data_IF_316714376289
#
_entry.id   IF_316714376289
#
_cell.length_a   1.000
_cell.length_b   1.000
_cell.length_c   1.000
_cell.angle_alpha   90.00
_cell.angle_beta   90.00
_cell.angle_gamma   90.00
#
_symmetry.space_group_name_H-M   'P 1'
#
loop_
_entity.id
_entity.type
_entity.pdbx_description
1 polymer ?
#
# COMPACT_ATOMS: atom_id res chain seq x y z
N UNK A 1 7.13 -13.54 -29.64
CA UNK A 1 7.65 -13.31 -28.81
C UNK A 1 8.56 -14.48 -28.57
N UNK A 2 9.66 -14.64 -28.05
CA UNK A 2 10.05 -15.93 -27.87
C UNK A 2 9.52 -16.55 -26.46
N UNK A 3 9.33 -18.07 -26.28
CA UNK A 3 9.08 -18.50 -25.56
C UNK A 3 9.62 -18.64 -24.54
N UNK A 4 10.94 -18.54 -24.35
CA UNK A 4 12.43 -18.66 -23.21
C UNK A 4 12.36 -17.10 -23.02
N UNK A 5 11.34 -15.69 -23.43
CA UNK A 5 11.32 -14.79 -22.69
C UNK A 5 10.35 -14.81 -21.72
N UNK A 6 9.24 -15.42 -22.18
CA UNK A 6 7.84 -15.70 -21.59
C UNK A 6 7.91 -16.46 -20.36
N UNK A 7 8.79 -17.54 -20.26
CA UNK A 7 9.09 -18.50 -19.05
C UNK A 7 9.58 -17.74 -17.92
N UNK A 8 10.94 -16.85 -18.22
CA UNK A 8 11.97 -15.80 -17.26
C UNK A 8 11.03 -15.08 -16.98
N UNK A 9 9.54 -14.24 -17.47
CA UNK A 9 9.02 -12.92 -16.86
C UNK A 9 8.13 -13.89 -16.19
N UNK A 10 7.78 -14.89 -16.24
CA UNK A 10 6.44 -15.63 -15.87
C UNK A 10 7.12 -16.07 -14.49
N UNK A 11 8.51 -16.33 -14.29
CA UNK A 11 9.06 -16.89 -12.78
C UNK A 11 9.61 -16.04 -11.88
N UNK A 12 9.91 -14.38 -12.77
CA UNK A 12 10.16 -13.44 -12.03
C UNK A 12 8.80 -13.12 -11.40
N UNK A 13 7.98 -12.83 -11.91
CA UNK A 13 6.62 -12.36 -11.60
C UNK A 13 5.32 -13.41 -10.70
N UNK A 14 6.01 -15.09 -10.68
CA UNK A 14 5.49 -15.62 -9.77
C UNK A 14 6.27 -15.25 -8.27
N UNK A 15 7.90 -15.66 -8.48
CA UNK A 15 8.42 -15.08 -6.99
C UNK A 15 7.70 -13.67 -6.23
N UNK A 16 7.99 -12.64 -6.95
CA UNK A 16 7.22 -11.47 -6.61
C UNK A 16 5.85 -11.72 -5.90
N UNK A 17 4.84 -12.25 -6.65
CA UNK A 17 3.79 -12.74 -6.29
C UNK A 17 3.37 -13.93 -5.14
N UNK A 18 4.56 -14.48 -4.95
CA UNK A 18 4.76 -15.13 -4.06
C UNK A 18 5.14 -14.70 -2.54
N UNK A 19 5.86 -13.32 -2.80
CA UNK A 19 6.39 -12.73 -1.92
C UNK A 19 4.94 -12.06 -1.26
N UNK A 20 3.87 -11.61 -2.04
CA UNK A 20 2.91 -10.92 -1.78
C UNK A 20 1.73 -11.69 -0.74
N UNK A 21 1.88 -12.80 -1.28
CA UNK A 21 0.95 -14.05 -0.61
C UNK A 21 1.89 -13.96 0.75
N UNK A 22 2.98 -14.48 0.50
CA UNK A 22 3.90 -15.26 2.09
C UNK A 22 3.72 -14.41 2.98
N UNK A 23 3.81 -12.99 2.64
CA UNK A 23 4.03 -12.15 3.86
C UNK A 23 2.45 -11.60 4.36
N UNK A 24 1.38 -12.16 3.82
CA UNK A 24 -0.28 -11.94 4.77
C UNK A 24 -0.47 -13.29 4.55
N UNK A 25 -0.25 -14.45 4.34
CA UNK A 25 -0.09 -15.91 4.72
C UNK A 25 0.05 -15.63 6.61
N UNK A 26 1.51 -14.83 6.17
CA UNK A 26 2.26 -15.09 7.82
C UNK A 26 1.17 -14.56 8.49
N UNK A 27 0.76 -12.85 8.28
CA UNK A 27 -0.25 -12.66 9.37
C UNK A 27 -0.98 -13.20 9.58
N UNK A 28 -2.07 -13.81 8.94
CA UNK A 28 -3.18 -14.88 9.09
C UNK A 28 -2.60 -15.67 9.53
N UNK A 29 -1.63 -16.65 9.43
CA UNK A 29 -1.16 -17.59 10.35
C UNK A 29 -1.11 -17.44 11.68
N UNK A 30 -0.10 -16.50 11.87
CA UNK A 30 0.26 -16.09 13.26
C UNK A 30 -0.41 -15.03 13.84
N UNK A 31 -1.51 -14.24 13.20
CA UNK A 31 -2.20 -13.70 14.38
C UNK A 31 -3.63 -14.47 14.46
N UNK A 32 -4.10 -15.01 13.72
CA UNK A 32 -5.41 -16.22 13.60
C UNK A 32 -6.19 -15.98 14.96
N UNK A 33 -5.55 -15.98 15.85
CA UNK A 33 -6.20 -15.89 17.13
C UNK A 33 -6.09 -14.49 17.67
N UNK A 34 -5.15 -13.88 16.91
CA UNK A 34 -5.31 -12.46 17.84
C UNK A 34 -5.47 -11.06 16.55
N UNK A 35 -6.40 -11.36 16.37
CA UNK A 35 -7.44 -10.11 15.76
C UNK A 35 -6.36 -9.66 14.33
N UNK A 36 -5.90 -10.46 13.11
CA UNK A 36 -4.87 -10.60 12.67
C UNK A 36 -5.43 -9.38 11.29
N UNK A 37 -7.02 -9.36 11.47
CA UNK A 37 -7.91 -8.38 10.35
C UNK A 37 -7.64 -6.87 10.76
N UNK A 38 -7.79 -6.74 11.84
CA UNK A 38 -7.07 -4.88 12.34
C UNK A 38 -5.70 -4.83 12.00
N UNK A 39 -4.77 -5.72 12.01
CA UNK A 39 -3.78 -5.61 11.42
C UNK A 39 -3.83 -5.47 10.33
N UNK A 40 -4.02 -6.18 9.56
CA UNK A 40 -3.85 -6.59 8.04
C UNK A 40 -4.54 -4.80 7.44
N UNK A 41 -6.21 -4.40 7.94
CA UNK A 41 -6.35 -3.04 7.43
C UNK A 41 -5.83 -2.01 7.92
N UNK A 42 -5.03 -1.69 9.49
CA UNK A 42 -4.30 -1.03 9.51
C UNK A 42 -2.80 -0.68 8.62
N UNK A 43 -2.53 -1.89 8.08
CA UNK A 43 -1.40 -1.82 7.17
C UNK A 43 -1.82 -2.27 6.22
N UNK A 44 -2.91 -1.78 5.42
CA UNK A 44 -3.70 -2.17 4.13
C UNK A 44 -2.60 -2.41 3.02
N UNK A 45 -1.63 -1.11 2.94
CA UNK A 45 -1.39 -0.94 2.26
C UNK A 45 0.18 -2.11 1.42
N UNK A 46 0.02 -2.91 2.53
CA UNK A 46 1.17 -4.13 2.72
C UNK A 46 0.18 -5.30 2.53
N UNK A 47 -1.07 -5.29 3.70
CA UNK A 47 -1.29 -6.87 3.51
C UNK A 47 -2.41 -6.91 2.91
N UNK A 48 -3.22 -5.64 2.16
CA UNK A 48 -4.36 -5.98 1.47
C UNK A 48 -4.36 -5.61 -0.25
N UNK A 49 -3.19 -4.48 -0.14
CA UNK A 49 -3.17 -3.88 -1.31
C UNK A 49 -2.03 -4.97 -2.56
N UNK A 50 -0.56 -5.65 -1.88
CA UNK A 50 -0.17 -6.59 -2.71
C UNK A 50 -0.48 -7.83 -3.02
N UNK A 51 -1.48 -8.76 -2.53
CA UNK A 51 -1.64 -10.32 -2.55
C UNK A 51 -2.87 -9.61 -3.07
N UNK A 52 -3.97 -8.65 -3.49
CA UNK A 52 -5.25 -8.07 -4.23
C UNK A 52 -4.40 -7.35 -5.28
N UNK A 53 -4.43 -6.26 -5.75
CA UNK A 53 -3.97 -5.11 -6.79
C UNK A 53 -2.50 -5.45 -7.05
N UNK A 54 -1.64 -6.04 -6.65
CA UNK A 54 -0.08 -6.08 -6.67
C UNK A 54 -0.21 -7.23 -7.70
N UNK A 55 -0.79 -8.24 -7.71
CA UNK A 55 -0.75 -9.16 -8.57
C UNK A 55 -2.08 -9.13 -9.89
N UNK A 56 -3.00 -8.52 -9.46
CA UNK A 56 -3.43 -7.78 -10.72
C UNK A 56 -2.82 -6.77 -11.50
N UNK A 57 -1.66 -6.65 -11.02
CA UNK A 57 -0.98 -5.20 -11.65
C UNK A 57 0.57 -6.20 -11.97
N UNK A 58 1.08 -7.52 -11.69
CA UNK A 58 1.98 -8.45 -11.92
C UNK A 58 1.12 -9.59 -13.05
N UNK A 59 -0.06 -9.24 -13.34
CA UNK A 59 -1.04 -9.93 -14.20
C UNK A 59 -0.96 -9.21 -15.94
N UNK A 60 -1.33 -7.83 -15.47
CA UNK A 60 -1.73 -6.65 -16.52
C UNK A 60 -0.49 -6.55 -16.99
N UNK A 61 1.05 -6.07 -16.25
CA UNK A 61 2.06 -5.74 -16.39
C UNK A 61 2.99 -7.36 -17.35
N UNK A 62 2.25 -8.30 -17.46
CA UNK A 62 3.23 -9.57 -18.00
C UNK A 62 3.10 -9.38 -19.32
N UNK A 63 2.35 -8.93 -20.14
CA UNK A 63 2.67 -8.65 -21.79
C UNK A 63 3.31 -7.73 -22.10
N UNK A 64 3.15 -6.47 -21.79
CA UNK A 64 4.66 -5.45 -21.99
C UNK A 64 6.11 -5.96 -21.62
N UNK A 65 5.97 -6.33 -20.16
CA UNK A 65 7.21 -6.95 -19.91
C UNK A 65 7.69 -8.11 -20.79
N UNK A 66 6.89 -9.11 -21.71
CA UNK A 66 7.50 -9.99 -22.23
C UNK A 66 8.10 -8.94 -23.50
N UNK A 67 7.34 -7.73 -24.24
CA UNK A 67 7.19 -7.42 -25.21
C UNK A 67 8.63 -6.56 -24.92
N UNK A 68 8.69 -6.22 -24.18
CA UNK A 68 10.22 -5.25 -24.17
C UNK A 68 11.66 -6.35 -23.96
N UNK A 69 11.86 -7.75 -23.58
CA UNK A 69 12.70 -8.05 -22.95
C UNK A 69 12.78 -9.15 -24.34
N UNK A 70 11.69 -9.42 -25.25
CA UNK A 70 12.19 -10.30 -26.40
C UNK A 70 12.35 -8.85 -27.41
N UNK A 71 12.02 -7.29 -27.22
CA UNK A 71 12.43 -5.97 -28.00
C UNK A 71 13.86 -5.91 -27.75
N UNK A 72 14.28 -6.22 -26.51
CA UNK A 72 15.69 -6.33 -26.07
C UNK A 72 16.56 -7.12 -26.85
N UNK A 73 16.17 -7.96 -26.79
CA UNK A 73 17.09 -9.33 -27.02
C UNK A 73 17.55 -9.66 -28.51
N UNK A 74 16.29 -9.27 -29.27
CA UNK A 74 16.48 -9.13 -30.80
C UNK A 74 16.66 -8.07 -31.49
N UNK A 75 16.62 -6.85 -31.01
CA UNK A 75 16.41 -6.03 -32.32
C UNK A 75 17.25 -4.55 -31.30
N UNK A 76 17.40 -4.60 -30.37
CA UNK A 76 18.08 -3.20 -29.23
C UNK A 76 19.49 -3.81 -29.73
N UNK A 77 20.77 -2.85 -30.25
CA UNK A 77 21.99 -2.94 -30.52
C UNK A 77 23.00 -3.37 -28.66
N UNK A 78 23.62 -4.78 -28.15
CA UNK A 78 23.80 -4.77 -27.20
C UNK A 78 22.83 -5.10 -25.99
N UNK A 79 21.74 -5.24 -26.30
CA UNK A 79 20.56 -4.96 -25.61
C UNK A 79 20.10 -6.25 -24.91
N UNK A 80 21.03 -7.41 -24.86
CA UNK A 80 21.11 -8.74 -23.86
C UNK A 80 21.69 -7.90 -22.51
N UNK A 81 22.85 -7.12 -23.04
CA UNK A 81 24.02 -6.50 -21.75
C UNK A 81 22.88 -5.41 -21.40
N UNK A 82 22.40 -4.70 -21.78
CA UNK A 82 21.98 -3.69 -21.14
C UNK A 82 20.55 -4.05 -20.28
N UNK A 83 20.33 -4.99 -20.91
CA UNK A 83 19.01 -5.81 -19.90
C UNK A 83 19.51 -6.12 -18.41
N UNK A 84 20.42 -7.11 -18.54
CA UNK A 84 21.23 -7.69 -17.44
C UNK A 84 21.58 -6.37 -16.37
N UNK A 85 22.11 -5.88 -17.24
CA UNK A 85 22.78 -4.38 -16.81
C UNK A 85 21.64 -3.58 -15.67
N UNK A 86 20.50 -3.11 -16.44
CA UNK A 86 19.71 -2.82 -15.96
C UNK A 86 18.79 -3.23 -15.26
N UNK A 87 18.62 -4.71 -14.99
CA UNK A 87 17.81 -5.67 -14.08
C UNK A 87 19.12 -5.51 -12.90
N UNK A 88 20.09 -5.93 -12.66
CA UNK A 88 20.78 -6.03 -11.78
C UNK A 88 20.93 -4.32 -11.20
N UNK A 89 20.74 -3.31 -11.79
CA UNK A 89 20.72 -1.94 -11.05
C UNK A 89 19.79 -1.97 -10.29
N UNK A 90 17.99 -2.52 -10.88
CA UNK A 90 17.29 -2.17 -10.50
C UNK A 90 16.82 -2.88 -9.11
N UNK A 91 17.55 -4.15 -9.25
CA UNK A 91 17.79 -5.26 -7.83
C UNK A 91 18.23 -4.42 -6.55
N UNK A 92 19.58 -3.61 -7.63
CA UNK A 92 20.22 -3.13 -6.16
C UNK A 92 19.37 -2.68 -5.53
N UNK A 93 19.07 -1.14 -6.31
CA UNK A 93 18.19 0.23 -6.04
C UNK A 93 17.69 -0.68 -4.77
N UNK A 94 16.06 -1.76 -5.62
CA UNK A 94 15.29 -2.42 -4.71
C UNK A 94 15.87 -2.78 -3.13
N UNK A 95 17.05 -3.80 -3.27
CA UNK A 95 17.70 -3.77 -1.81
C UNK A 95 18.02 -2.54 -1.00
N UNK A 96 19.01 -1.52 -1.57
CA UNK A 96 19.21 -0.35 -0.93
C UNK A 96 17.96 0.25 -0.89
N UNK A 97 17.11 0.63 -1.28
CA UNK A 97 15.74 0.84 -0.90
C UNK A 97 15.06 0.67 -0.05
N UNK A 98 15.34 -0.90 0.50
CA UNK A 98 14.61 -1.83 1.65
C UNK A 98 15.37 -2.16 2.89
N UNK A 99 16.60 -1.93 2.69
CA UNK A 99 17.24 -1.18 4.07
C UNK A 99 17.33 -0.19 4.66
N UNK A 100 16.84 1.07 3.77
CA UNK A 100 16.49 2.19 4.29
C UNK A 100 15.35 2.39 4.93
N UNK A 101 14.21 1.47 4.48
CA UNK A 101 12.93 1.47 5.05
C UNK A 101 12.75 1.06 6.34
N UNK A 102 14.10 -0.12 6.00
CA UNK A 102 13.81 -0.97 7.74
C UNK A 102 14.82 -0.86 8.85
N UNK A 103 15.69 0.80 8.36
CA UNK A 103 16.93 1.38 9.77
C UNK A 103 15.71 2.56 10.17
N UNK A 104 14.70 2.79 10.18
CA UNK A 104 13.63 3.46 10.75
C UNK A 104 13.73 3.09 11.97
N UNK A 105 13.80 3.87 13.04
CA UNK A 105 13.43 4.40 14.99
C UNK A 105 11.99 3.78 15.19
N UNK A 106 11.25 3.61 14.01
CA UNK A 106 9.84 2.95 14.49
C UNK A 106 9.49 1.88 13.96
N UNK A 107 9.06 0.44 15.06
CA UNK A 107 9.19 -0.69 14.45
C UNK A 107 7.42 -1.00 14.11
N UNK A 108 7.12 -1.55 13.45
CA UNK A 108 5.69 -1.97 13.19
C UNK A 108 4.92 -3.10 14.06
N UNK A 109 3.67 -3.08 14.15
CA UNK A 109 3.10 -3.46 15.69
C UNK A 109 3.37 -5.22 14.99
N UNK A 110 3.09 -5.30 13.68
CA UNK A 110 3.19 -7.04 13.12
C UNK A 110 4.47 -7.40 13.20
N UNK A 111 5.56 -6.63 13.79
CA UNK A 111 7.06 -7.14 14.20
C UNK A 111 7.47 -7.82 15.55
N UNK A 112 6.16 -7.70 15.98
CA UNK A 112 6.22 -8.39 17.51
C UNK A 112 5.18 -9.38 17.34
N UNK A 113 5.65 -10.53 18.03
CA UNK A 113 5.01 -11.70 18.27
C UNK A 113 3.56 -11.31 18.84
N UNK A 114 2.43 -12.41 18.76
CA UNK A 114 1.00 -12.30 19.22
C UNK A 114 0.80 -12.33 20.52
N UNK A 115 1.78 -13.07 20.93
CA UNK A 115 1.70 -13.49 22.29
C UNK A 115 2.27 -12.47 23.06
N UNK A 116 2.94 -11.58 22.70
CA UNK A 116 3.63 -10.62 23.31
C UNK A 116 2.56 -9.58 23.39
N UNK A 117 2.03 -9.35 22.48
CA UNK A 117 1.22 -8.22 21.95
C UNK A 117 0.19 -8.60 23.15
N UNK A 118 -0.40 -9.43 23.52
CA UNK A 118 -1.65 -10.25 24.21
C UNK A 118 -1.21 -10.07 25.79
N UNK A 119 0.19 -10.57 25.99
CA UNK A 119 0.76 -9.73 27.21
C UNK A 119 0.20 -8.26 27.53
N UNK A 120 0.18 -7.37 26.66
CA UNK A 120 0.50 -5.88 26.96
C UNK A 120 -0.50 -5.66 27.80
N UNK A 121 -0.48 -5.39 28.84
CA UNK A 121 -1.63 -4.71 29.51
C UNK A 121 -1.43 -3.15 29.81
N UNK A 122 -1.11 -2.56 28.83
CA UNK A 122 -0.82 -0.83 28.75
C UNK A 122 -0.31 -0.40 30.24
N UNK A 123 0.03 0.87 30.66
CA UNK A 123 0.64 1.41 31.52
C UNK A 123 -0.86 2.67 31.97
N UNK A 124 -0.87 2.74 33.56
CA UNK A 124 -0.87 1.73 34.20
C UNK A 124 -1.26 -0.02 34.41
N UNK A 125 -0.72 -1.17 34.22
CA UNK A 125 -0.77 -2.35 33.60
C UNK A 125 -2.88 -2.35 33.92
N UNK A 126 -3.71 -2.84 33.17
CA UNK A 126 -5.34 -3.06 33.60
C UNK A 126 -5.38 -1.42 33.21
N UNK A 127 -5.11 -0.47 32.78
CA UNK A 127 -5.72 0.62 32.71
C UNK A 127 -6.99 0.77 31.45
N UNK A 128 -7.34 0.19 30.98
CA UNK A 128 -7.96 -0.51 29.86
C UNK A 128 -9.53 -0.57 30.43
N UNK A 129 -9.27 -0.98 31.41
CA UNK A 129 -10.74 -2.07 32.55
C UNK A 129 -11.07 -0.17 32.94
N UNK A 130 -10.20 1.06 34.05
CA UNK A 130 -10.77 1.74 34.52
C UNK A 130 -10.30 3.36 34.40
N UNK A 131 -10.54 3.63 32.87
CA UNK A 131 -10.63 4.68 31.66
C UNK A 131 -9.51 5.89 31.58
N UNK A 132 -8.83 5.79 32.86
CA UNK A 132 -7.39 6.88 31.82
C UNK A 132 -6.22 5.32 32.10
N UNK A 133 -5.50 5.89 30.87
CA UNK A 133 -4.10 4.93 30.69
C UNK A 133 -3.39 6.09 30.34
N UNK A 134 -2.02 6.30 30.87
CA UNK A 134 -0.69 6.94 30.09
C UNK A 134 -0.52 6.37 28.77
N UNK A 135 -0.85 4.75 28.35
CA UNK A 135 -0.40 4.41 27.36
C UNK A 135 -1.74 2.90 27.69
N UNK A 136 -2.08 2.87 26.28
CA UNK A 136 -2.86 2.04 26.04
C UNK A 136 -2.53 0.68 25.57
N UNK A 137 -2.78 -0.21 25.75
CA UNK A 137 -2.59 -1.83 25.69
C UNK A 137 -2.22 -1.54 23.76
N UNK A 138 -1.17 -2.02 23.09
CA UNK A 138 -0.84 -2.17 21.73
C UNK A 138 -1.71 -2.59 20.92
N UNK A 139 -2.58 -3.92 20.74
CA UNK A 139 -3.78 -4.30 20.58
C UNK A 139 -5.09 -3.77 20.33
N UNK A 140 -4.93 -3.15 22.00
CA UNK A 140 -6.60 -2.35 22.29
C UNK A 140 -6.49 -0.93 21.29
N UNK A 141 -5.44 0.16 21.03
CA UNK A 141 -5.10 0.77 20.67
C UNK A 141 -5.56 0.82 19.12
N UNK A 142 -4.76 -0.39 18.55
CA UNK A 142 -4.97 -0.84 16.95
C UNK A 142 -6.57 -1.41 16.73
N UNK A 143 -7.13 -2.06 17.67
CA UNK A 143 -8.29 -2.27 17.98
C UNK A 143 -9.60 -0.31 18.01
N UNK A 144 -9.17 0.38 18.55
CA UNK A 144 -10.15 1.51 18.58
C UNK A 144 -10.10 1.68 17.50
N UNK A 145 -8.52 2.26 16.89
CA UNK A 145 -8.39 3.19 15.53
C UNK A 145 -9.29 2.40 14.27
N UNK A 146 -9.53 0.55 14.57
CA UNK A 146 -10.67 0.01 13.08
C UNK A 146 -11.98 0.33 13.77
N UNK A 147 -12.34 0.17 14.61
CA UNK A 147 -13.73 0.62 15.47
C UNK A 147 -14.53 1.56 15.40
N UNK A 148 -13.70 2.77 15.17
CA UNK A 148 -13.69 4.46 15.28
C UNK A 148 -13.70 4.37 13.60
N UNK A 149 -13.10 3.40 13.15
CA UNK A 149 -13.03 4.33 11.08
C UNK A 149 -13.90 3.53 11.03
N UNK A 150 -14.68 2.23 11.41
CA UNK A 150 -15.62 1.88 10.61
C UNK A 150 -16.95 2.71 11.77
N UNK A 151 -17.17 3.38 12.79
CA UNK A 151 -18.69 3.82 12.73
C UNK A 151 -17.92 5.73 12.42
N UNK A 152 -17.12 5.88 12.04
CA UNK A 152 -17.60 7.48 11.82
C UNK A 152 -16.55 7.65 9.80
N UNK A 153 -16.79 8.57 9.54
CA UNK A 153 -15.94 8.97 8.63
C UNK A 153 -14.59 10.09 8.66
N UNK A 154 -13.88 9.92 8.50
CA UNK A 154 -12.69 10.64 8.59
C UNK A 154 -12.14 10.36 9.92
N UNK A 155 -10.90 10.10 10.43
CA UNK A 155 -10.00 10.50 11.74
C UNK A 155 -9.20 11.58 11.83
N UNK A 156 -9.12 12.37 10.65
CA UNK A 156 -7.61 13.17 10.49
C UNK A 156 -7.94 14.32 11.62
N UNK A 157 -8.98 14.57 11.88
CA UNK A 157 -9.46 15.73 13.14
C UNK A 157 -8.93 15.03 14.25
N UNK A 158 -8.64 13.57 14.68
CA UNK A 158 -7.70 13.45 15.47
C UNK A 158 -6.79 12.79 15.86
N UNK A 159 -5.77 13.42 14.41
CA UNK A 159 -4.54 13.08 14.51
C UNK A 159 -4.05 14.35 14.94
N UNK A 160 -3.12 13.98 15.62
CA UNK A 160 -1.93 14.90 17.01
C UNK A 160 -0.48 15.13 15.98
N UNK A 161 -0.02 16.45 16.18
CA UNK A 161 1.31 16.91 15.78
C UNK A 161 1.90 17.35 16.19
N UNK A 162 2.67 16.21 16.49
CA UNK A 162 3.86 15.71 17.70
C UNK A 162 5.40 16.33 18.05
N UNK A 163 5.63 17.40 16.92
CA UNK A 163 6.51 17.87 16.12
C UNK A 163 6.15 19.40 16.90
N UNK A 164 6.87 19.87 17.72
CA UNK A 164 6.82 21.10 18.44
C UNK A 164 6.81 22.27 17.04
N UNK A 165 5.96 23.34 16.68
CA UNK A 165 6.20 24.60 15.50
C UNK A 165 7.08 25.06 16.32
N UNK A 166 8.69 26.12 15.96
CA UNK A 166 9.16 26.45 16.44
C UNK A 166 9.42 27.97 16.41
N UNK A 167 8.50 28.19 15.18
CA UNK A 167 8.05 29.28 14.84
C UNK A 167 6.29 29.74 15.85
N UNK A 168 5.73 28.54 16.46
CA UNK A 168 4.37 29.09 17.38
C UNK A 168 4.84 28.96 19.28
N UNK A 169 4.34 29.81 19.40
CA UNK A 169 5.46 30.45 21.15
C UNK A 169 4.29 28.98 21.33
N UNK A 170 5.03 28.59 22.79
CA UNK A 170 4.66 27.40 23.81
C UNK A 170 3.14 28.45 24.32
N UNK A 171 2.24 28.17 23.77
CA UNK A 171 1.20 29.04 24.50
C UNK A 171 0.69 30.47 23.82
N UNK A 172 -0.36 30.53 23.05
CA UNK A 172 -1.17 31.31 23.03
C UNK A 172 -1.73 31.66 21.47
N UNK A 173 -2.73 30.84 21.36
CA UNK A 173 -3.51 30.88 19.64
C UNK A 173 -4.94 30.39 19.44
N UNK A 174 -4.82 28.95 20.25
CA UNK A 174 -6.29 28.52 20.14
C UNK A 174 -6.64 27.46 21.61
N UNK A 175 -7.53 27.67 22.34
CA UNK A 175 -7.87 26.61 22.96
C UNK A 175 -7.76 25.47 22.67
N UNK A 176 -6.85 24.29 23.16
CA UNK A 176 -6.78 23.43 22.69
C UNK A 176 -7.68 22.10 22.81
N UNK A 177 -8.62 22.19 21.90
CA UNK A 177 -10.18 21.45 22.47
C UNK A 177 -9.40 20.09 22.81
N UNK A 178 -9.66 19.55 23.87
CA UNK A 178 -9.66 18.39 24.15
C UNK A 178 -10.15 17.08 23.11
N UNK A 179 -9.54 15.98 22.77
CA UNK A 179 -10.05 15.24 21.56
C UNK A 179 -9.58 13.90 22.05
N UNK A 180 -10.58 12.63 21.18
CA UNK A 180 -10.02 11.43 21.66
C UNK A 180 -8.76 11.34 21.48
N UNK A 181 -8.09 10.57 22.43
CA UNK A 181 -6.57 9.82 21.65
C UNK A 181 -6.33 8.30 21.93
N UNK A 182 -6.51 7.85 20.96
CA UNK A 182 -5.89 5.99 20.52
C UNK A 182 -5.24 5.38 21.41
N UNK A 183 -3.99 6.31 21.55
CA UNK A 183 -2.85 5.77 22.38
C UNK A 183 -3.19 5.95 24.10
N UNK A 184 -4.07 7.24 24.45
CA UNK A 184 -4.23 6.65 26.29
C UNK A 184 -6.06 6.37 26.64
N UNK A 185 -6.79 6.65 25.67
CA UNK A 185 -7.85 6.55 26.19
C UNK A 185 -9.15 5.27 25.89
N UNK A 186 -9.73 4.63 26.58
CA UNK A 186 -9.90 3.02 26.53
C UNK A 186 -11.83 3.80 25.30
N UNK A 187 -11.72 2.83 24.58
CA UNK A 187 -12.85 3.28 23.82
C UNK A 187 -14.46 2.23 24.57
N UNK A 188 -15.17 2.71 25.06
CA UNK A 188 -16.41 2.04 25.65
C UNK A 188 -16.83 1.41 24.70
N UNK A 189 -17.58 0.14 25.55
CA UNK A 189 -17.75 -1.06 25.14
C UNK A 189 -19.69 -0.66 24.51
N UNK A 190 -19.92 0.13 24.73
CA UNK A 190 -21.52 0.29 24.44
C UNK A 190 -21.55 2.02 24.27
N UNK A 191 -22.54 2.00 23.35
CA UNK A 191 -23.62 3.53 23.06
C UNK A 191 -24.12 4.12 24.57
N UNK A 192 -24.30 3.48 25.61
CA UNK A 192 -24.77 4.05 26.99
C UNK A 192 -23.89 4.69 27.59
N UNK A 193 -22.55 4.77 27.27
CA UNK A 193 -21.52 4.98 28.41
C UNK A 193 -20.20 6.02 27.42
N UNK A 194 -21.03 6.75 26.94
CA UNK A 194 -20.11 8.07 26.05
C UNK A 194 -19.76 8.75 26.85
N UNK A 195 -20.75 9.44 28.25
CA UNK A 195 -20.44 9.99 29.06
C UNK A 195 -19.27 9.88 29.95
N UNK A 196 -18.29 8.64 29.52
CA UNK A 196 -17.63 8.41 30.38
C UNK A 196 -15.82 8.42 29.22
N UNK A 197 -15.99 9.17 28.07
CA UNK A 197 -15.06 9.34 27.39
C UNK A 197 -14.19 10.59 27.98
N UNK A 198 -12.82 10.25 28.95
CA UNK A 198 -11.78 10.80 28.51
C UNK A 198 -11.15 11.68 27.55
N UNK A 199 -11.27 12.86 27.59
CA UNK A 199 -10.77 13.85 26.36
C UNK A 199 -9.20 14.09 26.61
N UNK A 200 -8.31 13.97 26.00
CA UNK A 200 -7.01 14.64 26.41
C UNK A 200 -6.52 15.91 25.64
N UNK A 201 -5.65 16.45 26.01
CA UNK A 201 -4.65 17.67 25.39
C UNK A 201 -3.58 16.97 24.23
N UNK A 202 -3.34 18.09 23.46
CA UNK A 202 -2.71 17.50 22.10
C UNK A 202 -1.40 16.74 22.81
N UNK A 203 -0.76 17.85 24.19
CA UNK A 203 0.40 17.38 24.72
C UNK A 203 0.29 16.21 25.17
N UNK A 204 -0.80 15.57 26.10
CA UNK A 204 -1.26 14.23 26.77
C UNK A 204 -1.07 13.21 25.45
N UNK A 205 -1.73 13.61 24.56
CA UNK A 205 -1.80 12.46 23.47
C UNK A 205 -0.40 12.37 23.07
N UNK A 206 0.37 13.61 22.61
CA UNK A 206 1.80 13.29 21.98
C UNK A 206 2.44 12.35 22.85
N UNK A 207 2.53 12.72 24.44
CA UNK A 207 3.10 12.01 25.23
C UNK A 207 2.76 10.18 25.24
N UNK A 208 1.42 10.18 24.94
CA UNK A 208 1.25 8.62 25.00
C UNK A 208 1.44 7.84 24.06
N UNK A 209 1.54 8.84 22.70
CA UNK A 209 1.87 8.06 21.62
C UNK A 209 3.04 8.11 21.41
N UNK A 210 4.09 8.84 22.50
CA UNK A 210 5.86 8.25 22.31
C UNK A 210 6.05 6.85 23.18
N UNK A 211 5.15 6.96 24.12
CA UNK A 211 5.36 5.93 25.18
C UNK A 211 5.00 4.71 24.35
N UNK A 212 3.66 4.99 23.37
CA UNK A 212 3.54 3.71 22.67
C UNK A 212 4.18 3.09 21.93
N UNK A 213 5.00 3.94 21.05
CA UNK A 213 6.26 3.26 20.08
C UNK A 213 7.35 3.10 20.77
N UNK A 214 7.63 4.01 21.93
CA UNK A 214 8.86 2.95 22.85
C UNK A 214 8.29 1.44 23.35
N UNK A 215 7.39 1.68 23.97
CA UNK A 215 6.92 -0.34 24.21
C UNK A 215 7.02 -0.88 23.21
N UNK A 216 6.40 -0.42 21.99
CA UNK A 216 6.60 -1.30 20.74
C UNK A 216 7.75 -1.65 20.18
N UNK A 217 8.92 -1.14 20.17
CA UNK A 217 10.14 -0.67 19.82
C UNK A 217 10.84 -1.55 21.03
N UNK A 218 10.87 -1.53 22.32
CA UNK A 218 11.15 -2.35 23.83
C UNK A 218 10.81 -3.81 23.48
N UNK A 219 9.67 -3.65 23.05
CA UNK A 219 9.01 -5.15 22.36
C UNK A 219 9.47 -6.11 21.23
N UNK A 220 10.06 -5.45 20.44
CA UNK A 220 10.55 -5.97 18.98
C UNK A 220 11.88 -5.88 19.58
N UNK A 221 13.05 -5.19 20.43
CA UNK A 221 14.63 -5.42 20.04
C UNK A 221 14.43 -6.61 20.48
N UNK A 222 14.16 -7.54 21.70
CA UNK A 222 14.64 -8.37 21.87
C UNK A 222 14.41 -9.82 20.70
N UNK A 223 14.97 -10.57 20.12
CA UNK A 223 15.08 -11.28 18.93
C UNK A 223 13.69 -12.28 18.76
N UNK A 224 14.29 -12.61 20.77
CA UNK A 224 12.77 -13.65 20.51
C UNK A 224 11.17 -13.36 20.84
N UNK A 225 11.54 -12.21 20.66
CA UNK A 225 9.95 -11.84 20.47
C UNK A 225 9.59 -10.82 19.70
N UNK A 226 10.36 -11.42 18.33
CA UNK A 226 10.24 -10.61 16.97
C UNK A 226 9.14 -11.66 16.37
N UNK A 227 7.98 -11.45 15.19
CA UNK A 227 7.21 -12.18 14.91
C UNK A 227 7.80 -12.84 13.46
N UNK A 228 7.06 -14.28 13.40
CA UNK A 228 7.24 -14.50 12.00
C UNK A 228 6.99 -14.27 10.48
N UNK A 229 5.68 -13.19 10.45
CA UNK A 229 5.49 -12.25 10.13
C UNK A 229 6.18 -10.92 9.50
N UNK A 230 6.80 -9.97 10.93
CA UNK A 230 8.01 -9.39 10.39
C UNK A 230 9.08 -10.01 9.63
N UNK A 231 9.86 -11.11 10.22
CA UNK A 231 11.49 -11.97 9.35
C UNK A 231 10.98 -12.29 7.88
N UNK A 232 9.29 -12.77 7.70
CA UNK A 232 9.21 -13.00 6.46
C UNK A 232 9.11 -11.57 5.72
N UNK A 233 8.63 -10.67 6.15
CA UNK A 233 8.36 -8.98 5.50
C UNK A 233 9.82 -8.41 5.07
N UNK A 234 10.61 -8.64 6.30
CA UNK A 234 12.16 -7.89 5.97
C UNK A 234 13.07 -8.64 4.81
N UNK A 235 12.47 -10.03 4.67
CA UNK A 235 13.19 -10.89 3.52
C UNK A 235 12.08 -10.74 2.29
N UNK A 236 11.09 -10.46 2.30
CA UNK A 236 10.41 -10.01 1.12
C UNK A 236 10.70 -8.45 0.54
N UNK A 237 10.55 -7.69 2.05
CA UNK A 237 10.61 -6.43 1.46
C UNK A 237 11.33 -5.90 -0.07
N UNK A 238 12.42 -6.14 -0.68
CA UNK A 238 13.10 -5.60 -1.51
C UNK A 238 12.62 -6.28 -2.91
N UNK A 239 11.78 -7.62 -2.78
CA UNK A 239 10.88 -7.84 -3.78
C UNK A 239 9.10 -7.11 -3.92
N UNK A 240 9.21 -6.46 -3.09
CA UNK A 240 8.00 -5.40 -3.17
C UNK A 240 8.45 -4.40 -3.44
N UNK A 241 9.80 -3.51 -3.22
CA UNK A 241 10.34 -2.34 -3.72
C UNK A 241 10.83 -2.63 -5.36
N UNK A 242 11.45 -4.02 -5.56
CA UNK A 242 11.43 -4.32 -6.97
C UNK A 242 10.55 -4.37 -7.88
N UNK A 243 9.32 -4.78 -7.25
CA UNK A 243 8.06 -4.99 -8.18
C UNK A 243 8.06 -2.77 -8.81
N UNK A 244 7.80 -2.35 -7.84
CA UNK A 244 7.47 -0.94 -7.58
C UNK A 244 8.31 -0.33 -8.92
N UNK A 245 9.47 -0.88 -8.84
CA UNK A 245 10.69 0.05 -9.52
C UNK A 245 10.87 -0.62 -11.21
N UNK A 246 10.50 -1.66 -11.32
CA UNK A 246 10.31 -2.44 -12.21
C UNK A 246 8.92 -1.85 -13.06
N UNK A 247 7.87 -1.68 -12.89
CA UNK A 247 6.92 -1.19 -13.14
C UNK A 247 6.61 0.39 -13.94
N UNK A 248 7.78 1.17 -13.08
CA UNK A 248 8.23 2.24 -13.41
C UNK A 248 9.24 2.43 -14.81
N UNK A 249 10.12 1.15 -14.89
CA UNK A 249 10.63 1.10 -15.55
C UNK A 249 10.13 0.86 -16.92
N UNK A 250 9.50 -0.84 -16.44
CA UNK A 250 8.65 -0.68 -17.81
C UNK A 250 7.80 0.37 -18.95
N UNK A 251 7.57 1.28 -18.23
CA UNK A 251 6.57 2.89 -18.15
C UNK A 251 7.55 3.55 -18.94
N UNK A 252 8.79 3.84 -18.43
CA UNK A 252 9.70 4.68 -18.70
C UNK A 252 9.67 4.19 -20.36
N UNK A 253 9.59 2.34 -20.48
CA UNK A 253 10.08 2.08 -21.41
C UNK A 253 8.67 1.87 -22.86
N UNK A 254 7.98 1.74 -21.83
CA UNK A 254 6.72 2.32 -22.68
C UNK A 254 6.50 3.76 -23.49
N UNK A 255 7.13 4.80 -22.37
CA UNK A 255 7.02 6.08 -23.33
C UNK A 255 8.03 6.57 -24.05
N UNK A 256 9.21 5.80 -24.18
CA UNK A 256 10.15 6.52 -24.83
C UNK A 256 10.64 4.86 -26.02
N UNK A 257 10.22 3.80 -25.77
CA UNK A 257 10.09 2.77 -26.84
C UNK A 257 9.15 2.41 -27.57
N UNK A 258 7.87 2.97 -27.68
CA UNK A 258 6.49 3.05 -28.02
C UNK A 258 6.78 2.61 -29.57
N UNK A 259 7.32 3.12 -30.02
CA UNK A 259 7.22 3.18 -31.74
C UNK A 259 7.78 1.95 -32.22
N UNK A 260 8.96 1.20 -31.68
CA UNK A 260 9.61 0.39 -31.35
C UNK A 260 8.68 -0.74 -30.94
N UNK A 261 7.99 -0.94 -30.12
CA UNK A 261 6.95 -1.82 -30.21
C UNK A 261 6.11 -1.74 -30.67
N UNK A 262 5.41 -0.71 -31.81
CA UNK A 262 4.45 -0.74 -32.76
C UNK A 262 4.93 -1.27 -33.75
N UNK A 263 5.98 -0.66 -34.49
CA UNK A 263 6.79 -1.79 -35.57
C UNK A 263 6.91 -3.06 -35.59
N UNK A 264 7.34 -3.53 -34.30
CA UNK A 264 7.66 -4.92 -34.24
C UNK A 264 7.10 -6.09 -33.68
N UNK A 265 5.64 -5.35 -33.19
CA UNK A 265 4.94 -5.99 -31.81
C UNK A 265 3.60 -5.76 -32.16
N UNK A 266 3.03 -5.12 -33.39
CA UNK A 266 1.72 -4.94 -33.97
C UNK A 266 0.32 -5.74 -33.40
N UNK A 267 0.94 -6.62 -33.52
CA UNK A 267 -0.21 -7.83 -33.26
C UNK A 267 -0.36 -7.86 -31.54
N UNK A 268 0.26 -7.52 -30.67
CA UNK A 268 0.47 -7.69 -29.27
C UNK A 268 -0.07 -6.39 -28.49
N UNK A 269 0.04 -5.29 -29.11
CA UNK A 269 -0.09 -3.66 -28.74
C UNK A 269 -1.64 -4.03 -27.96
N UNK A 270 -2.92 -4.62 -28.56
CA UNK A 270 -3.88 -4.33 -28.18
C UNK A 270 -3.82 -4.91 -26.79
N UNK A 271 -3.35 -6.07 -26.69
CA UNK A 271 -2.89 -6.58 -25.27
C UNK A 271 -2.08 -5.53 -24.38
N UNK A 272 -1.30 -5.13 -24.70
CA UNK A 272 -0.60 -4.58 -23.87
C UNK A 272 -1.05 -3.33 -23.76
N UNK A 273 -1.58 -2.66 -23.89
CA UNK A 273 -2.52 -1.32 -23.96
C UNK A 273 -3.33 -1.70 -22.64
N UNK A 274 -4.34 -2.70 -22.77
CA UNK A 274 -5.29 -3.02 -22.37
C UNK A 274 -4.93 -3.67 -21.27
N UNK A 275 -3.30 -4.16 -20.66
CA UNK A 275 -2.92 -4.98 -19.46
C UNK A 275 -2.42 -3.77 -18.77
N UNK A 276 -1.50 -2.79 -19.09
CA UNK A 276 -1.09 -1.70 -18.66
C UNK A 276 -2.31 -0.80 -18.15
N UNK A 277 -3.69 -0.84 -18.69
CA UNK A 277 -4.70 0.43 -18.35
C UNK A 277 -5.00 -0.30 -17.47
N UNK A 278 -5.50 -1.54 -17.10
CA UNK A 278 -6.21 -2.56 -15.99
C UNK A 278 -4.95 -2.39 -14.74
N UNK A 279 -4.27 -2.68 -15.34
CA UNK A 279 -2.88 -2.63 -13.95
C UNK A 279 -2.39 -1.33 -13.68
N UNK A 280 -2.29 -0.17 -14.15
CA UNK A 280 -2.38 1.13 -13.30
C UNK A 280 -3.48 1.69 -13.07
N UNK A 281 -4.72 1.34 -13.53
CA UNK A 281 -5.86 1.48 -12.23
C UNK A 281 -5.80 0.81 -11.15
N UNK A 282 -5.17 -0.44 -11.25
CA UNK A 282 -4.90 -1.30 -9.81
C UNK A 282 -3.60 -0.57 -8.96
N UNK A 283 -2.93 0.07 -9.61
CA UNK A 283 -1.97 0.85 -8.74
C UNK A 283 -2.19 2.41 -7.82
N UNK A 284 -3.56 2.40 -9.09
CA UNK A 284 -3.87 3.85 -8.54
C UNK A 284 -4.20 3.52 -6.91
N UNK A 285 -4.62 2.53 -6.15
CA UNK A 285 -4.75 1.93 -5.47
C UNK A 285 -4.09 1.78 -4.03
N UNK A 286 -3.24 2.00 -4.48
CA UNK A 286 -1.43 2.04 -3.44
C UNK A 286 -2.04 2.93 -2.80
N UNK A 287 -1.26 4.05 -3.87
CA UNK A 287 -1.22 5.74 -2.81
C UNK A 287 -2.40 5.84 -1.91
N UNK A 288 -3.67 5.18 -2.26
CA UNK A 288 -4.68 6.03 -1.64
C UNK A 288 -4.37 4.62 -0.18
N UNK A 289 -4.53 3.43 -0.25
CA UNK A 289 -3.80 2.75 0.50
C UNK A 289 -2.62 2.97 1.75
N UNK A 290 -2.18 3.80 0.65
CA UNK A 290 -0.70 4.37 1.83
C UNK A 290 -1.23 5.22 2.47
N UNK A 291 -2.19 6.33 1.98
CA UNK A 291 -2.75 7.38 2.54
C UNK A 291 -3.40 6.91 3.90
N UNK A 292 -3.88 5.75 3.84
CA UNK A 292 -4.63 5.39 4.68
C UNK A 292 -4.15 4.95 6.08
N UNK A 293 -3.07 3.67 5.78
CA UNK A 293 -2.30 4.28 6.72
C UNK A 293 -1.46 4.92 7.25
N UNK A 294 -1.23 5.58 6.73
CA UNK A 294 -0.32 7.44 6.99
C UNK A 294 -1.27 8.26 8.50
N UNK A 295 -2.35 7.91 7.52
CA UNK A 295 -2.98 8.36 8.73
C UNK A 295 -3.90 7.72 10.22
N UNK A 296 -3.63 6.45 9.53
CA UNK A 296 -4.24 5.40 11.04
C UNK A 296 -2.90 5.57 11.60
N UNK A 297 -1.82 5.82 11.59
CA UNK A 297 -0.21 5.39 11.88
C UNK A 297 0.08 6.70 12.56
N UNK A 298 -0.55 8.19 12.14
CA UNK A 298 -0.95 9.31 12.89
C UNK A 298 -1.50 9.34 14.24
N UNK A 299 -2.96 8.69 14.47
CA UNK A 299 -3.51 8.20 15.86
C UNK A 299 -2.63 7.58 16.34
N UNK A 300 -1.85 6.32 16.24
CA UNK A 300 -1.39 5.69 17.39
C UNK A 300 0.48 6.69 17.68
N UNK A 301 0.82 6.65 16.75
CA UNK A 301 2.33 7.17 16.59
C UNK A 301 2.58 8.76 16.17
N UNK A 302 1.72 9.78 16.35
CA UNK A 302 1.64 10.94 15.74
C UNK A 302 2.18 11.70 14.60
N UNK A 303 1.32 12.57 14.11
CA UNK A 303 2.04 12.84 12.74
C UNK A 303 3.27 13.31 11.81
N UNK A 304 4.31 13.50 12.46
CA UNK A 304 5.49 13.43 12.34
C UNK A 304 6.00 12.14 11.44
N UNK A 305 7.47 12.38 10.82
CA UNK A 305 7.86 11.72 9.73
C UNK A 305 8.73 10.65 10.53
N UNK A 306 8.22 10.34 11.72
CA UNK A 306 9.50 9.59 12.43
C UNK A 306 9.03 7.73 12.21
N UNK A 307 10.33 7.41 11.57
CA UNK A 307 9.75 5.66 10.89
C UNK A 307 10.16 5.96 9.61
N UNK A 308 11.44 4.59 9.02
CA UNK A 308 11.84 4.65 7.74
C UNK A 308 10.75 4.90 6.77
N UNK A 309 9.21 4.01 6.40
CA UNK A 309 8.59 4.22 5.65
C UNK A 309 7.61 5.40 6.11
N UNK A 310 6.88 5.87 6.90
CA UNK A 310 6.53 6.98 6.53
C UNK A 310 7.28 8.12 6.73
N UNK A 311 8.34 8.32 6.74
CA UNK A 311 8.98 9.64 6.19
C UNK A 311 9.47 9.82 4.58
N UNK A 312 9.05 8.38 3.38
CA UNK A 312 9.56 8.16 2.39
C UNK A 312 7.96 8.04 1.70
N UNK A 313 6.97 7.38 2.56
CA UNK A 313 5.86 7.32 2.03
C UNK A 313 5.05 8.38 0.73
N UNK A 314 4.61 9.49 1.74
CA UNK A 314 4.35 11.21 0.81
C UNK A 314 5.28 10.88 -0.82
N UNK A 315 6.23 10.51 -0.85
CA UNK A 315 7.53 10.53 -1.85
C UNK A 315 6.80 9.44 -3.20
N UNK A 316 6.47 8.06 -2.58
CA UNK A 316 6.11 7.09 -2.81
C UNK A 316 4.90 7.43 -3.75
N UNK A 317 4.22 7.61 -2.88
CA UNK A 317 2.54 7.84 -3.20
C UNK A 317 2.70 9.23 -4.10
N UNK A 318 3.33 9.96 -3.92
CA UNK A 318 3.52 11.04 -5.01
C UNK A 318 3.72 10.61 -6.62
N UNK A 319 5.26 9.88 -6.39
CA UNK A 319 5.62 9.24 -7.38
C UNK A 319 4.93 8.25 -8.02
N UNK A 320 3.84 7.27 -7.22
CA UNK A 320 3.52 6.36 -7.88
C UNK A 320 1.59 6.85 -8.62
N UNK A 321 1.26 7.62 -7.79
CA UNK A 321 0.19 8.46 -8.03
C UNK A 321 0.51 8.77 -9.30
N UNK A 322 1.31 10.32 -9.42
CA UNK A 322 1.09 10.54 -10.81
C UNK A 322 1.31 9.69 -11.51
N UNK A 323 2.68 8.52 -11.58
CA UNK A 323 2.92 8.03 -12.72
C UNK A 323 1.63 6.88 -13.38
N UNK A 324 0.68 6.51 -12.63
CA UNK A 324 -0.39 5.53 -12.81
C UNK A 324 -1.12 6.48 -13.59
N UNK A 325 -1.25 8.04 -13.07
CA UNK A 325 -2.42 8.78 -13.81
C UNK A 325 -1.98 9.67 -15.11
N UNK A 326 -0.43 9.29 -15.64
CA UNK A 326 0.04 9.25 -16.64
C UNK A 326 -0.04 8.51 -17.65
N UNK A 327 -0.02 7.16 -16.80
CA UNK A 327 -0.34 6.00 -18.24
C UNK A 327 -1.66 5.88 -18.37
N UNK A 328 -2.43 6.20 -17.68
CA UNK A 328 -3.62 6.22 -17.59
C UNK A 328 -4.21 6.93 -18.78
N UNK A 329 -3.94 8.88 -18.81
CA UNK A 329 -3.73 9.42 -19.67
C UNK A 329 -3.33 9.57 -20.93
N UNK A 330 -2.62 8.46 -20.97
CA UNK A 330 -1.58 8.43 -22.14
C UNK A 330 -2.17 7.31 -23.47
N UNK A 331 -2.34 6.22 -22.50
CA UNK A 331 -3.42 5.27 -23.16
C UNK A 331 -4.88 5.38 -23.00
N UNK A 332 -5.57 5.90 -22.66
CA UNK A 332 -6.44 6.08 -22.97
C UNK A 332 -7.06 7.39 -23.81
N UNK A 333 -6.10 8.01 -24.16
CA UNK A 333 -5.90 9.26 -25.48
C UNK A 333 -6.04 8.23 -27.00
N UNK A 334 -5.88 6.71 -26.43
CA UNK A 334 -5.76 6.39 -27.78
C UNK A 334 -6.92 5.58 -28.27
N UNK A 335 -7.71 4.77 -27.57
CA UNK A 335 -8.46 3.76 -27.57
C UNK A 335 -9.86 4.25 -28.15
N UNK A 336 -10.20 5.10 -28.00
CA UNK A 336 -11.32 5.93 -28.25
C UNK A 336 -11.66 7.93 -28.11
N UNK A 337 -12.22 8.70 -28.99
CA UNK A 337 -12.07 9.53 -28.87
C UNK A 337 -13.50 10.47 -28.18
N UNK A 338 -14.40 9.56 -28.08
CA UNK A 338 -15.29 10.03 -27.36
C UNK A 338 -14.87 9.76 -25.95
N UNK A 339 -15.00 8.40 -25.58
CA UNK A 339 -14.13 8.23 -24.37
C UNK A 339 -13.37 9.38 -23.75
N UNK A 340 -12.25 9.62 -24.48
CA UNK A 340 -11.25 10.58 -23.93
C UNK A 340 -11.93 12.01 -23.92
N UNK A 341 -13.31 12.42 -24.71
CA UNK A 341 -14.38 13.38 -24.28
C UNK A 341 -14.80 13.38 -23.23
N UNK A 342 -15.18 11.98 -22.26
CA UNK A 342 -16.04 11.02 -21.43
C UNK A 342 -14.76 11.37 -19.93
N UNK A 343 -13.18 11.18 -20.06
CA UNK A 343 -12.60 11.21 -19.30
C UNK A 343 -11.79 12.28 -19.01
N UNK A 344 -11.97 13.10 -19.93
CA UNK A 344 -11.49 14.20 -20.14
C UNK A 344 -12.70 15.44 -19.23
N UNK A 345 -13.63 15.54 -19.22
CA UNK A 345 -14.59 16.02 -18.53
C UNK A 345 -14.75 15.10 -17.38
N UNK A 346 -15.43 14.23 -16.99
CA UNK A 346 -14.93 12.91 -16.18
C UNK A 346 -13.55 13.44 -14.95
N UNK A 347 -12.47 13.51 -15.67
CA UNK A 347 -11.06 14.27 -15.09
C UNK A 347 -11.17 15.37 -14.56
N UNK A 348 -11.81 16.23 -14.79
CA UNK A 348 -11.45 17.94 -14.72
C UNK A 348 -13.18 17.91 -13.83
N UNK A 349 -13.79 17.23 -13.83
CA UNK A 349 -15.05 17.25 -12.44
C UNK A 349 -14.16 16.43 -11.08
N UNK A 350 -13.98 15.20 -11.90
CA UNK A 350 -13.08 13.99 -10.72
C UNK A 350 -12.34 14.66 -10.02
N UNK A 351 -11.72 16.01 -10.31
CA UNK A 351 -10.00 16.62 -10.26
C UNK A 351 -10.54 17.68 -9.47
N UNK A 352 -11.82 18.55 -9.43
CA UNK A 352 -12.29 19.55 -8.90
C UNK A 352 -12.74 19.21 -7.25
N UNK A 353 -14.01 18.28 -7.73
CA UNK A 353 -14.24 17.46 -6.15
C UNK A 353 -13.28 16.63 -5.68
N UNK A 354 -12.03 16.17 -6.16
CA UNK A 354 -10.69 15.83 -5.36
C UNK A 354 -10.18 16.98 -5.20
N UNK A 355 -9.69 18.14 -5.58
CA UNK A 355 -9.03 19.27 -4.91
C UNK A 355 -10.10 19.81 -3.54
N UNK A 356 -11.44 19.64 -4.09
CA UNK A 356 -12.25 20.74 -3.01
C UNK A 356 -12.46 19.64 -1.92
N UNK A 357 -13.01 18.05 -2.36
CA UNK A 357 -13.06 17.35 -1.52
C UNK A 357 -12.20 16.11 -0.98
N UNK A 358 -10.70 16.60 -1.02
CA UNK A 358 -9.59 16.24 -0.78
C UNK A 358 -9.78 14.90 0.13
N UNK A 359 -9.97 15.57 1.39
CA UNK A 359 -10.03 15.15 3.29
C UNK A 359 -11.38 14.38 3.18
N UNK A 360 -12.71 14.29 2.44
CA UNK A 360 -13.80 13.65 2.14
C UNK A 360 -13.87 12.14 1.92
N UNK A 361 -12.55 12.26 0.63
CA UNK A 361 -12.80 11.22 -0.30
C UNK A 361 -11.58 10.03 0.33
N UNK A 362 -11.02 10.82 1.07
CA UNK A 362 -10.06 10.12 1.87
C UNK A 362 -10.33 9.18 2.75
N UNK A 363 -10.60 10.12 3.90
CA UNK A 363 -11.67 9.34 4.85
C UNK A 363 -12.67 8.44 4.51
N UNK A 364 -13.43 8.57 3.75
CA UNK A 364 -14.22 7.53 3.25
C UNK A 364 -13.51 6.21 2.40
N UNK A 365 -12.15 6.65 2.00
CA UNK A 365 -11.64 5.52 1.47
C UNK A 365 -11.01 4.80 2.47
N UNK A 366 -10.65 5.52 3.41
CA UNK A 366 -9.88 4.97 5.02
C UNK A 366 -10.58 4.08 5.52
N UNK A 367 -12.31 4.07 5.60
CA UNK A 367 -13.42 3.13 5.81
C UNK A 367 -13.40 1.91 4.94
N UNK A 368 -13.44 2.26 3.54
CA UNK A 368 -13.75 1.20 2.56
C UNK A 368 -12.43 0.38 2.57
N UNK A 369 -11.54 0.84 2.52
CA UNK A 369 -9.87 0.35 1.53
C UNK A 369 -9.09 -0.07 3.14
N UNK A 370 -9.00 1.00 3.72
CA UNK A 370 -8.30 1.09 5.26
C UNK A 370 -8.23 0.39 6.25
N UNK A 371 -8.20 1.18 7.43
CA UNK A 371 -8.09 0.45 8.62
C UNK A 371 -9.72 0.31 8.94
N UNK A 372 -10.74 0.92 8.62
CA UNK A 372 -11.93 0.60 8.94
C UNK A 372 -12.47 -0.91 7.97
N UNK A 373 -12.03 -1.24 6.93
CA UNK A 373 -12.28 -2.19 6.38
C UNK A 373 -12.76 -3.31 6.67
N UNK A 374 -14.44 -3.49 6.32
CA UNK A 374 -14.69 -4.58 7.28
C UNK A 374 -14.57 -6.27 6.24
N UNK A 375 -15.36 -7.26 6.54
CA UNK A 375 -15.05 -8.42 5.72
C UNK A 375 -15.88 -8.57 4.43
N UNK A 376 -17.17 -7.36 4.33
CA UNK A 376 -18.11 -7.42 2.58
C UNK A 376 -16.94 -6.41 1.86
N UNK A 377 -16.07 -5.19 2.48
CA UNK A 377 -15.12 -4.71 1.59
C UNK A 377 -14.19 -5.27 0.94
N UNK A 378 -13.25 -6.57 1.78
CA UNK A 378 -12.44 -6.86 1.49
C UNK A 378 -13.00 -8.20 0.34
N UNK A 379 -14.20 -8.32 0.60
CA UNK A 379 -14.36 -9.47 -0.13
C UNK A 379 -14.63 -9.30 -1.64
N UNK A 380 -15.35 -8.04 -1.51
CA UNK A 380 -15.69 -6.75 -3.31
C UNK A 380 -14.28 -6.66 -3.77
N UNK A 381 -13.39 -6.21 -2.73
CA UNK A 381 -12.10 -5.58 -3.47
C UNK A 381 -11.30 -6.98 -3.84
N UNK A 382 -11.52 -8.17 -3.42
CA UNK A 382 -11.10 -9.58 -3.73
C UNK A 382 -12.03 -10.01 -5.31
N UNK A 383 -13.02 -9.77 -5.23
CA UNK A 383 -13.75 -10.17 -6.51
C UNK A 383 -13.49 -9.44 -7.57
N UNK A 384 -13.11 -8.03 -7.35
CA UNK A 384 -13.13 -7.14 -8.46
C UNK A 384 -11.95 -7.25 -8.95
N UNK A 385 -11.27 -7.72 -8.34
CA UNK A 385 -9.86 -8.22 -8.61
C UNK A 385 -9.28 -9.36 -9.34
N UNK A 386 -10.07 -10.87 -8.91
CA UNK A 386 -10.58 -11.75 -9.56
C UNK A 386 -11.42 -11.23 -10.81
N UNK A 387 -12.34 -10.52 -10.81
CA UNK A 387 -12.72 -10.32 -12.13
C UNK A 387 -11.59 -9.88 -13.06
N UNK A 388 -11.21 -8.49 -12.71
CA UNK A 388 -9.93 -7.76 -13.44
C UNK A 388 -8.95 -9.24 -14.38
N UNK A 389 -8.64 -9.71 -13.21
CA UNK A 389 -7.64 -11.02 -14.08
C UNK A 389 -8.18 -11.60 -14.56
N UNK A 390 -9.64 -12.21 -14.35
CA UNK A 390 -9.84 -12.80 -15.61
C UNK A 390 -10.54 -12.31 -16.72
N UNK A 391 -10.53 -11.39 -17.25
CA UNK A 391 -10.77 -10.29 -17.70
C UNK A 391 -9.18 -10.25 -19.22
N UNK A 392 -7.84 -10.06 -18.05
CA UNK A 392 -7.27 -10.03 -18.29
C UNK A 392 -6.35 -11.82 -19.26
N UNK A 393 -7.02 -13.08 -18.41
CA UNK A 393 -6.53 -13.92 -18.60
C UNK A 393 -7.45 -14.42 -20.19
N UNK A 394 -8.56 -13.91 -20.12
CA UNK A 394 -9.26 -14.55 -21.18
C UNK A 394 -9.28 -13.80 -22.78
N UNK A 395 -8.74 -12.51 -22.73
CA UNK A 395 -8.12 -11.68 -24.05
C UNK A 395 -7.50 -12.55 -24.49
N UNK A 396 -6.20 -12.76 -23.91
CA UNK A 396 -4.81 -13.43 -24.22
C UNK A 396 -4.79 -14.91 -24.28
N UNK A 397 -5.66 -15.40 -24.09
CA UNK A 397 -5.84 -17.30 -24.44
C UNK A 397 -6.67 -16.79 -26.01
N UNK A 398 -7.47 -15.93 -25.99
CA UNK A 398 -8.68 -16.02 -27.39
C UNK A 398 -7.39 -15.20 -28.47
N UNK A 399 -6.68 -14.81 -27.62
CA UNK A 399 -5.21 -13.90 -28.82
C UNK A 399 -4.60 -15.08 -29.44
N UNK A 400 -3.98 -16.05 -28.69
CA UNK A 400 -3.50 -16.96 -28.79
C UNK A 400 -3.82 -18.19 -29.45
N UNK A 401 -5.16 -18.64 -29.47
CA UNK A 401 -6.00 -19.12 -30.07
C UNK A 401 -6.42 -18.35 -31.65
N UNK A 402 -6.39 -17.33 -32.02
CA UNK A 402 -6.65 -16.45 -33.39
C UNK A 402 -4.83 -16.27 -34.31
N UNK A 403 -3.94 -16.46 -33.67
CA UNK A 403 -2.56 -16.31 -34.08
C UNK A 403 -2.01 -17.35 -35.03
N UNK A 404 -2.02 -16.97 -36.73
CA UNK A 404 -1.74 -18.51 -37.49
C UNK A 404 -0.91 -18.99 -37.05
N UNK A 405 -1.09 -20.40 -36.88
CA UNK A 405 0.05 -21.37 -36.55
C UNK A 405 1.37 -21.25 -37.88
N UNK A 406 1.88 -19.96 -38.12
CA UNK A 406 2.87 -19.86 -39.10
C UNK A 406 4.12 -19.45 -38.79
N UNK A 407 5.16 -20.19 -38.23
CA UNK A 407 6.51 -20.19 -38.14
C UNK A 407 6.75 -21.25 -37.47
N UNK A 408 6.85 -22.53 -37.95
CA UNK A 408 7.75 -23.48 -37.75
C UNK A 408 8.56 -23.86 -39.29
N UNK A 409 9.31 -23.46 -39.54
CA UNK A 409 10.82 -23.86 -40.37
C UNK A 409 11.64 -22.86 -39.56
#
# INVERSE_FOLDING_TARGET
MLVGVRIFIALVFLVIGLSFLATTGALVYEFWDTDWLALATFYSHLFVFFPIFGIVTLVGFYAPACGFLDMYWRHVPLGRLRFVVGFLTVALLSFVIAQQMRAGPERSVFEVKPEVLAADKGEPAGCADQAICQRMPVLAAVKNVRRVSQSRIGLSDLARNCTPDPLKGAGTGSLEQPRYCFASTPLPAGEGQAGKLTLSTDAECCRAQKQLVSAVNAMHDDPARRSLTGLIHNWTLPFKVFFMLMLLTISFMLAFRRRSLEHHYAPYLDGIERGVLIGAAAMVIFPIMTHAFLQSAALLYGAGPIGGFRASAPLFSLAFGAWALLLLFYFYGRRDKEIQALARIGGVIGGAVAIVKYEQIIDFLVRLIGSGAGYVSLTVLTLIAVAAILVLVRKTTREAARAPRDTAL
#
